data_IF_528189891561
#
_entry.id   IF_528189891561
#
_cell.length_a   1.000
_cell.length_b   1.000
_cell.length_c   1.000
_cell.angle_alpha   90.00
_cell.angle_beta   90.00
_cell.angle_gamma   90.00
#
_symmetry.space_group_name_H-M   'P 1'
#
loop_
_entity.id
_entity.type
_entity.pdbx_description
1 polymer ?
#
# COMPACT_ATOMS: atom_id res chain seq x y z
N UNK A 1 -12.72 -4.50 6.08
CA UNK A 1 -13.14 -3.29 4.72
C UNK A 1 -13.48 -2.17 5.31
N UNK A 2 -12.82 -0.88 4.81
CA UNK A 2 -13.23 0.25 4.95
C UNK A 2 -14.03 0.79 4.11
N UNK A 3 -14.89 1.87 4.97
CA UNK A 3 -15.65 2.59 3.68
C UNK A 3 -15.02 3.33 2.38
N UNK A 4 -15.70 3.53 1.42
CA UNK A 4 -14.59 3.76 0.08
C UNK A 4 -14.49 5.80 0.71
N UNK A 5 -15.81 6.21 1.18
CA UNK A 5 -15.34 7.37 1.34
C UNK A 5 -14.47 7.72 2.85
N UNK A 6 -14.02 6.77 3.57
CA UNK A 6 -13.39 6.95 4.41
C UNK A 6 -12.08 6.79 4.34
N UNK A 7 -11.57 5.85 3.62
CA UNK A 7 -10.18 5.67 2.74
C UNK A 7 -9.28 6.50 3.02
N UNK A 8 -9.71 7.80 2.28
CA UNK A 8 -8.52 9.02 2.09
C UNK A 8 -8.12 9.65 3.41
N UNK A 9 -9.23 9.63 4.34
CA UNK A 9 -9.59 10.36 6.12
C UNK A 9 -8.23 9.71 6.59
N UNK A 10 -8.51 8.31 6.89
CA UNK A 10 -7.59 7.40 7.13
C UNK A 10 -6.12 7.53 6.65
N UNK A 11 -5.95 6.99 5.24
CA UNK A 11 -4.98 6.70 5.31
C UNK A 11 -4.31 7.51 4.56
N UNK A 12 -4.58 8.80 4.14
CA UNK A 12 -3.86 9.70 3.19
C UNK A 12 -4.49 9.80 1.81
N UNK A 13 -4.68 8.53 1.33
CA UNK A 13 -4.49 8.34 -0.36
C UNK A 13 -6.26 7.80 -0.58
N UNK A 14 -6.37 8.11 -2.03
CA UNK A 14 -7.28 7.87 -2.63
C UNK A 14 -7.54 6.12 -3.00
N UNK A 15 -9.02 5.81 -3.08
CA UNK A 15 -9.34 4.58 -3.16
C UNK A 15 -9.02 3.97 -4.80
N UNK A 16 -7.78 3.39 -5.06
CA UNK A 16 -7.46 2.95 -6.37
C UNK A 16 -5.75 3.51 -6.03
N UNK A 17 -5.02 4.17 -5.20
CA UNK A 17 -3.69 4.99 -4.96
C UNK A 17 -3.32 4.26 -3.60
N UNK A 18 -4.10 3.54 -2.92
CA UNK A 18 -3.67 3.59 -1.30
C UNK A 18 -1.74 2.46 -1.49
N UNK A 19 -1.36 3.68 -0.81
CA UNK A 19 0.05 3.10 -0.84
C UNK A 19 0.61 2.84 1.25
N UNK A 20 1.40 1.46 0.66
CA UNK A 20 1.66 1.18 1.97
C UNK A 20 2.26 1.92 2.51
N UNK A 21 3.37 2.83 2.05
CA UNK A 21 4.44 3.88 2.30
C UNK A 21 4.01 5.10 2.58
N UNK A 22 4.54 5.67 4.04
CA UNK A 22 3.80 7.06 4.29
C UNK A 22 2.49 7.67 4.77
N UNK A 23 1.59 6.15 4.82
CA UNK A 23 0.85 6.19 6.16
C UNK A 23 1.07 6.64 7.41
N UNK A 24 -0.04 6.94 8.03
CA UNK A 24 0.22 7.83 9.86
C UNK A 24 1.00 6.63 10.15
N UNK A 25 1.33 6.85 11.11
CA UNK A 25 2.56 5.60 12.19
C UNK A 25 1.79 5.16 13.01
N UNK A 26 0.39 5.14 13.25
CA UNK A 26 -0.61 4.12 13.82
C UNK A 26 -1.08 2.99 12.85
N UNK A 27 -0.85 3.04 11.67
CA UNK A 27 -1.17 2.28 10.79
C UNK A 27 -0.20 1.13 10.80
N UNK A 28 -0.72 -0.40 11.33
CA UNK A 28 -0.08 -0.89 11.24
C UNK A 28 -0.25 -1.70 9.65
N UNK A 29 1.56 -2.33 9.31
CA UNK A 29 1.48 -2.97 7.76
C UNK A 29 2.12 -4.14 7.69
N UNK A 30 0.94 -5.01 7.01
CA UNK A 30 0.98 -6.67 7.23
C UNK A 30 1.59 -7.41 5.71
N UNK A 31 2.68 -7.87 5.17
CA UNK A 31 2.65 -8.63 4.29
C UNK A 31 2.14 -9.68 4.07
N UNK A 32 1.75 -10.51 3.28
CA UNK A 32 1.24 -11.94 3.41
C UNK A 32 2.65 -12.55 2.90
N UNK A 33 2.91 -13.85 3.72
CA UNK A 33 3.79 -14.60 3.46
C UNK A 33 4.28 -14.55 2.36
N UNK A 34 3.07 -15.40 0.97
CA UNK A 34 3.51 -16.06 0.18
C UNK A 34 4.09 -15.02 -0.86
N UNK A 35 4.08 -13.19 -0.60
CA UNK A 35 4.73 -12.49 -1.84
C UNK A 35 6.58 -12.65 -1.68
N UNK A 36 7.05 -13.66 -0.90
CA UNK A 36 8.42 -14.66 -0.89
C UNK A 36 8.79 -15.14 -2.22
N UNK A 37 7.74 -15.79 -3.01
CA UNK A 37 8.02 -16.27 -3.80
C UNK A 37 8.14 -15.57 -4.79
N UNK A 38 7.81 -13.79 -5.24
CA UNK A 38 8.35 -13.21 -5.87
C UNK A 38 9.63 -12.37 -6.02
N UNK A 39 10.39 -12.26 -7.17
CA UNK A 39 11.94 -11.22 -6.44
C UNK A 39 11.23 -9.94 -6.19
N UNK A 40 10.17 -9.59 -7.12
CA UNK A 40 9.75 -8.30 -7.26
C UNK A 40 8.44 -7.94 -6.99
N UNK A 41 7.78 -7.02 -5.71
CA UNK A 41 6.38 -6.46 -5.88
C UNK A 41 6.35 -5.24 -6.38
N UNK A 42 5.29 -5.05 -6.78
CA UNK A 42 4.54 -3.45 -7.23
C UNK A 42 2.94 -3.08 -6.42
N UNK A 43 3.70 -2.37 -5.23
CA UNK A 43 2.38 -1.43 -4.61
C UNK A 43 2.09 -0.80 -4.77
N UNK A 44 1.44 0.28 -4.86
CA UNK A 44 0.05 1.18 -5.27
C UNK A 44 1.75 2.48 -4.89
N UNK A 45 2.08 3.31 -5.37
CA UNK A 45 2.43 4.37 -5.13
C UNK A 45 1.89 5.95 -5.03
N UNK A 46 0.80 6.00 -4.00
CA UNK A 46 0.09 7.00 -3.74
C UNK A 46 -0.91 8.05 -4.73
N UNK A 47 -0.86 7.21 -5.88
CA UNK A 47 -2.18 7.61 -7.15
C UNK A 47 -2.25 6.49 -7.81
N UNK A 48 -3.75 6.40 -8.56
CA UNK A 48 -4.22 5.63 -9.81
C UNK A 48 -3.24 5.22 -11.00
N UNK A 49 -1.63 6.12 -11.03
CA UNK A 49 -0.93 5.62 -12.09
C UNK A 49 0.75 5.37 -11.76
N UNK A 50 0.98 5.25 -10.57
CA UNK A 50 1.78 5.07 -10.19
C UNK A 50 1.80 3.64 -9.29
N UNK A 51 3.09 3.17 -9.39
CA UNK A 51 3.84 2.22 -9.02
C UNK A 51 5.19 2.18 -8.09
N UNK A 52 5.34 1.56 -6.79
CA UNK A 52 6.79 1.56 -6.94
C UNK A 52 7.51 -0.32 -7.30
N UNK A 53 8.49 -0.83 -7.75
CA UNK A 53 8.96 -1.99 -8.16
C UNK A 53 10.11 -1.88 -6.43
N UNK A 54 9.63 -3.08 -6.07
CA UNK A 54 10.36 -3.04 -4.56
C UNK A 54 10.67 -4.30 -4.24
N UNK A 55 11.65 -5.04 -3.64
CA UNK A 55 11.62 -6.64 -3.00
C UNK A 55 11.28 -6.97 -1.68
N UNK A 56 10.47 -8.24 -1.23
CA UNK A 56 9.74 -8.16 -0.21
C UNK A 56 10.68 -7.41 0.86
N UNK A 57 11.80 -7.28 0.93
CA UNK A 57 12.89 -7.67 1.91
C UNK A 57 13.51 -5.88 2.09
N UNK A 58 13.11 -4.63 1.01
CA UNK A 58 13.18 -3.25 1.17
C UNK A 58 12.53 -2.65 2.18
#
# INVERSE_FOLDING_TARGET
MISRDQVESITGFQPGGVCPFAVADDIPIWLDVSMKRFEYVHPAGGNEFTSVKVTPSE
#
